data_IF_416214445361
#
_entry.id   IF_416214445361
#
_cell.length_a   1.000
_cell.length_b   1.000
_cell.length_c   1.000
_cell.angle_alpha   90.00
_cell.angle_beta   90.00
_cell.angle_gamma   90.00
#
_symmetry.space_group_name_H-M   'P 1'
#
loop_
_entity.id
_entity.type
_entity.pdbx_description
1 polymer ?
#
# COMPACT_ATOMS: atom_id res chain seq x y z
N UNK A 1 25.06 71.31 -13.05
CA UNK A 1 24.24 69.84 -13.14
C UNK A 1 23.96 68.71 -14.30
N UNK A 2 24.75 68.16 -14.55
CA UNK A 2 24.59 67.11 -15.42
C UNK A 2 23.74 65.94 -14.67
N UNK A 3 22.38 65.41 -14.95
CA UNK A 3 21.54 63.99 -14.07
C UNK A 3 21.80 63.33 -14.32
N UNK A 4 21.87 62.46 -13.20
CA UNK A 4 22.38 60.64 -13.14
C UNK A 4 21.23 60.30 -14.33
N UNK A 5 21.33 59.24 -15.13
CA UNK A 5 20.93 57.97 -14.91
C UNK A 5 19.66 57.77 -15.87
N UNK A 6 19.63 58.41 -17.46
CA UNK A 6 18.62 58.10 -18.17
C UNK A 6 19.63 57.30 -19.63
N UNK A 7 19.41 56.02 -19.65
CA UNK A 7 19.93 55.10 -20.53
C UNK A 7 18.14 54.41 -20.96
N UNK A 8 17.33 55.23 -21.39
CA UNK A 8 15.75 54.57 -21.77
C UNK A 8 15.85 53.55 -23.10
N UNK A 9 17.26 53.32 -23.30
CA UNK A 9 17.52 52.31 -24.59
C UNK A 9 18.35 51.75 -24.93
N UNK A 10 18.82 50.32 -24.98
CA UNK A 10 19.96 49.31 -25.04
C UNK A 10 19.54 48.52 -26.39
N UNK A 11 20.24 48.98 -27.16
CA UNK A 11 20.33 48.40 -28.71
C UNK A 11 21.24 46.90 -28.47
N UNK A 12 20.97 46.09 -28.31
CA UNK A 12 21.77 44.98 -28.90
C UNK A 12 21.87 44.35 -29.94
N UNK A 13 21.96 44.32 -31.06
CA UNK A 13 21.80 43.82 -32.80
C UNK A 13 20.66 44.73 -33.45
N UNK A 14 20.50 43.65 -33.83
CA UNK A 14 18.34 43.71 -34.30
C UNK A 14 17.27 43.88 -33.75
N UNK A 15 17.34 43.24 -32.38
CA UNK A 15 16.48 43.84 -31.41
C UNK A 15 16.06 44.76 -30.30
N UNK A 16 14.80 45.29 -29.90
CA UNK A 16 14.84 45.91 -29.20
C UNK A 16 14.65 45.53 -28.04
N UNK A 17 15.05 45.85 -26.89
CA UNK A 17 14.98 46.16 -25.56
C UNK A 17 14.36 47.68 -24.59
N UNK A 18 13.54 47.44 -23.77
CA UNK A 18 12.96 48.58 -23.29
C UNK A 18 13.47 48.15 -22.03
N UNK A 19 14.47 49.29 -21.31
CA UNK A 19 14.73 49.40 -19.56
C UNK A 19 13.90 50.33 -19.32
N UNK A 20 13.28 50.14 -18.81
CA UNK A 20 11.68 51.52 -17.66
C UNK A 20 12.61 51.32 -16.58
N UNK A 21 12.27 52.19 -15.74
CA UNK A 21 12.33 52.54 -14.37
C UNK A 21 11.56 51.72 -13.64
N UNK A 22 9.96 51.46 -13.67
CA UNK A 22 9.04 50.41 -14.11
C UNK A 22 8.97 49.02 -14.61
N UNK A 23 9.94 48.63 -14.85
CA UNK A 23 10.35 47.29 -16.15
C UNK A 23 11.04 46.94 -17.32
N UNK A 24 11.01 45.85 -17.54
CA UNK A 24 11.95 45.27 -18.31
C UNK A 24 10.85 44.97 -19.45
N UNK A 25 10.79 45.64 -20.84
CA UNK A 25 9.46 44.91 -22.03
C UNK A 25 10.39 44.58 -23.14
N UNK A 26 10.42 43.23 -23.31
CA UNK A 26 11.28 42.19 -24.70
C UNK A 26 10.21 42.28 -25.62
N UNK A 27 10.36 41.97 -26.80
CA UNK A 27 9.24 42.24 -27.95
C UNK A 27 10.15 41.45 -29.00
N UNK A 28 9.49 40.27 -29.15
CA UNK A 28 10.06 39.35 -30.35
C UNK A 28 9.40 38.00 -30.36
N UNK A 29 9.45 37.52 -31.96
CA UNK A 29 9.11 36.35 -31.90
C UNK A 29 9.08 34.81 -31.27
N UNK A 30 10.01 34.54 -30.44
CA UNK A 30 10.31 34.18 -29.40
C UNK A 30 11.30 35.21 -28.20
N UNK A 31 10.66 35.60 -27.56
CA UNK A 31 11.12 36.45 -26.17
C UNK A 31 11.28 35.76 -25.36
N UNK A 32 12.95 35.69 -25.36
CA UNK A 32 13.39 35.11 -23.51
C UNK A 32 15.02 35.86 -23.02
N UNK A 33 14.80 35.92 -21.42
CA UNK A 33 16.13 35.85 -21.27
C UNK A 33 16.81 34.82 -21.33
N UNK A 34 18.15 34.78 -21.85
CA UNK A 34 19.22 33.54 -21.50
C UNK A 34 19.84 33.67 -21.24
N UNK A 35 20.73 33.13 -20.05
CA UNK A 35 22.08 32.91 -19.58
C UNK A 35 22.92 32.03 -20.02
N UNK A 36 24.05 32.05 -20.63
CA UNK A 36 24.84 31.36 -20.82
C UNK A 36 26.21 31.17 -20.18
N UNK A 37 26.14 29.88 -19.59
CA UNK A 37 27.74 29.68 -18.45
C UNK A 37 28.64 29.04 -19.42
N UNK A 38 29.59 30.09 -19.56
CA UNK A 38 31.20 29.48 -19.97
C UNK A 38 31.76 28.61 -19.47
N UNK A 39 31.87 28.69 -17.98
CA UNK A 39 32.70 27.83 -17.38
C UNK A 39 32.44 26.14 -17.57
N UNK A 40 33.58 24.93 -17.01
CA UNK A 40 33.40 23.62 -17.09
C UNK A 40 31.93 23.40 -16.35
N UNK A 41 31.33 22.68 -16.91
CA UNK A 41 29.65 22.54 -16.21
C UNK A 41 28.87 23.82 -16.58
N UNK A 42 28.97 24.56 -17.24
CA UNK A 42 28.49 25.88 -17.17
C UNK A 42 26.77 25.24 -18.34
N UNK A 43 26.10 26.07 -18.07
CA UNK A 43 24.62 25.53 -18.58
C UNK A 43 24.36 26.92 -19.45
N UNK A 44 23.36 26.67 -20.46
CA UNK A 44 22.97 27.34 -21.71
C UNK A 44 21.41 27.45 -21.16
N UNK A 45 20.29 28.75 -20.13
CA UNK A 45 19.39 28.16 -19.85
C UNK A 45 18.63 29.56 -20.02
N UNK A 46 17.05 29.59 -19.72
CA UNK A 46 16.68 30.89 -20.00
C UNK A 46 15.55 30.82 -19.29
N UNK A 47 14.70 32.07 -19.53
CA UNK A 47 12.99 32.16 -19.37
C UNK A 47 12.94 32.36 -20.71
N UNK A 48 11.34 31.72 -20.93
CA UNK A 48 11.31 31.90 -22.22
C UNK A 48 9.51 32.21 -22.54
N UNK A 49 8.61 32.63 -23.29
CA UNK A 49 7.78 32.60 -23.96
C UNK A 49 7.61 31.80 -25.38
N UNK A 50 6.90 30.89 -24.74
CA UNK A 50 6.40 29.81 -26.07
C UNK A 50 5.02 28.96 -25.83
N UNK A 51 4.22 29.94 -26.82
CA UNK A 51 2.67 29.36 -27.39
C UNK A 51 1.85 29.56 -26.13
N UNK A 52 2.60 30.87 -25.34
CA UNK A 52 1.39 31.82 -24.25
C UNK A 52 1.87 31.40 -23.26
N UNK A 53 2.93 30.57 -22.75
CA UNK A 53 3.26 30.04 -21.38
C UNK A 53 5.13 30.56 -20.99
N UNK A 54 5.20 30.89 -19.68
CA UNK A 54 6.46 31.08 -19.60
C UNK A 54 7.15 29.70 -18.75
N UNK A 55 7.98 29.69 -19.37
CA UNK A 55 8.89 28.26 -18.89
C UNK A 55 10.29 28.45 -19.15
N UNK A 56 10.94 27.76 -18.37
CA UNK A 56 12.29 27.36 -18.00
C UNK A 56 12.82 26.76 -19.50
N UNK A 57 13.76 27.63 -20.34
CA UNK A 57 14.26 26.45 -21.05
C UNK A 57 15.94 26.63 -21.48
N UNK A 58 15.97 24.71 -21.69
CA UNK A 58 17.32 24.37 -21.95
C UNK A 58 18.06 24.88 -23.32
N UNK A 59 18.70 25.85 -23.93
CA UNK A 59 19.12 26.10 -25.08
C UNK A 59 20.05 24.92 -25.55
N UNK A 60 20.66 24.23 -25.31
CA UNK A 60 22.07 23.35 -25.29
C UNK A 60 20.52 22.25 -26.02
N UNK A 61 19.59 22.18 -25.15
CA UNK A 61 19.30 20.75 -25.44
C UNK A 61 17.78 21.00 -26.35
N UNK A 62 17.76 21.89 -26.66
CA UNK A 62 16.74 22.19 -27.31
C UNK A 62 15.07 22.31 -26.28
N UNK A 63 14.97 22.10 -25.36
CA UNK A 63 14.14 21.33 -24.27
C UNK A 63 13.60 22.20 -23.10
N UNK A 64 11.77 21.55 -22.54
CA UNK A 64 11.42 22.85 -21.68
C UNK A 64 12.14 22.01 -20.62
N UNK A 65 12.70 22.62 -19.61
CA UNK A 65 12.82 22.06 -18.27
C UNK A 65 11.69 21.94 -17.22
N UNK A 66 11.08 23.01 -16.83
CA UNK A 66 9.95 23.45 -16.43
C UNK A 66 9.21 24.49 -17.19
N UNK A 67 7.67 23.81 -17.27
CA UNK A 67 7.01 24.99 -17.65
C UNK A 67 5.80 24.75 -16.10
N UNK A 68 5.66 26.56 -16.56
CA UNK A 68 5.03 26.75 -14.77
C UNK A 68 3.24 26.84 -15.33
N UNK A 69 2.63 26.42 -16.22
CA UNK A 69 1.55 26.32 -15.82
C UNK A 69 1.51 25.11 -16.04
N UNK A 70 1.88 24.05 -16.62
CA UNK A 70 1.91 22.32 -15.85
C UNK A 70 3.17 22.09 -14.79
N UNK A 71 3.16 23.25 -14.47
CA UNK A 71 4.10 22.96 -12.78
C UNK A 71 2.84 23.65 -12.06
N UNK A 72 1.93 24.63 -11.97
CA UNK A 72 1.11 25.10 -11.57
C UNK A 72 -0.39 24.20 -11.15
N UNK A 73 -0.49 23.36 -12.58
CA UNK A 73 -1.66 22.20 -12.52
C UNK A 73 -1.47 20.73 -11.63
N UNK A 74 0.26 21.40 -10.85
CA UNK A 74 0.29 19.82 -9.89
C UNK A 74 -0.18 20.58 -8.46
N UNK A 75 -0.15 21.45 -8.24
CA UNK A 75 -0.64 21.69 -7.18
C UNK A 75 -2.15 21.71 -7.57
N UNK A 76 -3.07 21.33 -6.20
CA UNK A 76 -4.59 21.17 -6.46
C UNK A 76 -5.04 22.51 -5.97
N UNK A 77 -4.25 23.64 -4.96
CA UNK A 77 -4.86 24.44 -4.68
C UNK A 77 -3.73 25.68 -4.83
N UNK A 78 -2.31 25.18 -5.73
CA UNK A 78 -1.95 26.88 -6.50
C UNK A 78 -0.75 27.21 -5.42
N UNK A 79 -0.04 26.15 -4.86
CA UNK A 79 0.84 26.64 -3.58
C UNK A 79 2.04 26.04 -2.73
N UNK A 80 1.40 25.94 -1.64
CA UNK A 80 1.10 24.32 -0.86
C UNK A 80 0.27 23.79 -0.83
N UNK A 81 0.41 22.64 -1.10
CA UNK A 81 -0.44 21.68 -1.26
C UNK A 81 -0.41 20.95 0.10
N UNK A 82 -1.73 20.99 0.43
CA UNK A 82 -1.77 20.17 1.78
C UNK A 82 -1.94 19.08 1.40
N UNK A 83 -1.99 17.78 2.17
CA UNK A 83 -2.07 16.35 1.28
C UNK A 83 -3.30 16.55 1.97
N UNK A 84 -4.31 17.02 0.71
CA UNK A 84 -5.99 16.75 0.55
C UNK A 84 -6.13 15.75 -0.05
N UNK A 85 -7.19 14.35 1.21
CA UNK A 85 -7.19 13.19 0.27
C UNK A 85 -5.86 12.49 -0.51
N UNK A 86 -5.20 11.81 0.06
CA UNK A 86 -4.92 10.64 0.19
C UNK A 86 -5.55 9.57 -1.23
N UNK A 87 -4.93 9.44 -2.50
CA UNK A 87 -5.71 8.35 -3.00
C UNK A 87 -4.89 7.10 -2.76
N UNK A 88 -5.26 6.18 -3.23
CA UNK A 88 -4.88 4.22 -2.72
C UNK A 88 -3.59 4.74 -3.60
N UNK A 89 -3.51 4.92 -4.88
CA UNK A 89 -2.34 5.33 -6.04
C UNK A 89 -1.34 5.97 -5.37
N UNK A 90 -1.70 7.01 -4.94
CA UNK A 90 -0.14 7.90 -4.42
C UNK A 90 0.33 6.91 -3.23
N UNK A 91 -0.12 6.11 -2.63
CA UNK A 91 0.78 5.08 -1.94
C UNK A 91 1.57 4.09 -2.84
N UNK A 92 3.02 3.11 -2.08
CA UNK A 92 3.06 2.35 -2.69
C UNK A 92 2.23 1.07 -1.82
N UNK A 93 2.29 -0.25 -2.86
CA UNK A 93 1.44 -1.37 -2.44
C UNK A 93 2.17 -1.58 -0.87
N UNK A 94 1.16 -1.92 0.18
CA UNK A 94 1.63 -2.24 1.61
C UNK A 94 2.58 -0.98 2.18
N UNK A 95 2.10 -0.25 1.93
CA UNK A 95 2.49 0.74 2.71
C UNK A 95 2.38 1.41 4.13
N UNK A 96 0.71 0.78 4.33
CA UNK A 96 0.46 0.81 5.71
C UNK A 96 -0.34 -0.39 5.74
N UNK A 97 0.08 -1.31 6.65
CA UNK A 97 -0.61 -2.62 7.12
C UNK A 97 -1.24 -2.75 8.47
N UNK A 98 -2.68 -3.67 8.37
CA UNK A 98 -3.10 -3.56 9.68
C UNK A 98 -3.38 -4.59 9.71
N UNK A 99 -2.86 -5.21 11.30
CA UNK A 99 -3.26 -6.68 11.51
C UNK A 99 -4.39 -6.28 12.30
N UNK A 100 -5.49 -7.20 12.17
CA UNK A 100 -6.69 -7.61 13.16
C UNK A 100 -6.78 -8.85 13.69
N UNK A 101 -6.62 -8.77 14.94
CA UNK A 101 -6.56 -10.01 15.76
C UNK A 101 -8.12 -10.13 15.71
N UNK A 102 -8.68 -11.58 15.74
CA UNK A 102 -9.89 -11.78 15.98
C UNK A 102 -9.60 -13.46 17.01
N UNK A 103 -10.13 -13.25 18.66
CA UNK A 103 -10.32 -13.92 19.37
C UNK A 103 -11.31 -14.54 19.16
N UNK A 104 -10.90 -16.30 18.87
CA UNK A 104 -12.90 -17.43 19.02
C UNK A 104 -12.93 -17.70 20.38
N UNK A 105 -14.32 -16.73 20.88
CA UNK A 105 -14.37 -16.86 22.37
C UNK A 105 -14.68 -18.62 22.95
N UNK A 106 -15.05 -19.66 22.19
CA UNK A 106 -15.26 -20.54 22.39
C UNK A 106 -14.49 -21.51 22.00
N UNK A 107 -13.24 -21.18 21.39
CA UNK A 107 -12.43 -22.12 21.08
C UNK A 107 -11.60 -22.95 22.51
N UNK A 108 -11.92 -22.53 23.86
CA UNK A 108 -11.09 -23.36 24.64
C UNK A 108 -12.16 -24.84 24.49
N UNK A 109 -11.52 -26.17 24.49
CA UNK A 109 -12.20 -27.14 24.36
C UNK A 109 -11.89 -28.49 25.36
N UNK A 110 -12.12 -29.07 25.81
CA UNK A 110 -11.27 -30.28 26.19
C UNK A 110 -12.19 -31.79 26.05
N UNK A 111 -11.32 -33.10 26.14
CA UNK A 111 -11.74 -34.04 26.17
C UNK A 111 -12.21 -34.17 24.83
N UNK A 112 -11.72 -33.15 23.57
CA UNK A 112 -12.45 -34.18 22.13
C UNK A 112 -11.44 -35.39 21.68
N UNK A 113 -12.22 -35.82 21.16
CA UNK A 113 -12.18 -37.43 21.07
C UNK A 113 -11.38 -37.07 19.29
N UNK A 114 -9.81 -38.47 20.19
CA UNK A 114 -8.56 -38.26 18.95
C UNK A 114 -8.43 -39.64 18.55
N UNK A 115 -9.62 -40.94 19.00
CA UNK A 115 -9.58 -42.00 18.63
C UNK A 115 -10.37 -42.62 17.10
N UNK A 116 -10.57 -41.15 16.62
CA UNK A 116 -11.67 -41.58 15.35
C UNK A 116 -11.06 -40.39 14.56
N UNK A 117 -11.33 -40.31 12.73
CA UNK A 117 -11.15 -39.09 12.36
C UNK A 117 -12.24 -38.09 12.05
N UNK A 118 -12.35 -37.33 11.78
CA UNK A 118 -13.53 -36.09 11.17
C UNK A 118 -13.35 -35.03 12.27
N UNK A 119 -14.84 -34.04 11.79
CA UNK A 119 -14.96 -32.95 12.66
C UNK A 119 -15.42 -33.43 14.14
N UNK A 120 -14.17 -32.85 14.98
CA UNK A 120 -14.51 -32.80 17.03
C UNK A 120 -15.58 -31.50 17.10
N UNK A 121 -14.79 -30.46 16.74
CA UNK A 121 -15.57 -29.24 16.74
C UNK A 121 -15.32 -28.34 15.98
N UNK A 122 -16.47 -27.62 15.88
CA UNK A 122 -16.89 -26.25 15.67
C UNK A 122 -17.63 -25.02 15.89
N UNK A 123 -16.87 -23.82 15.86
CA UNK A 123 -16.80 -22.70 16.50
C UNK A 123 -18.23 -21.98 16.42
N UNK A 124 -19.16 -21.80 17.24
CA UNK A 124 -20.58 -21.32 17.53
C UNK A 124 -20.31 -19.92 17.32
N UNK A 125 -18.86 -19.18 17.10
CA UNK A 125 -18.38 -18.04 16.92
C UNK A 125 -18.06 -17.58 15.25
N UNK A 126 -18.99 -17.06 13.97
CA UNK A 126 -18.56 -16.94 12.79
C UNK A 126 -18.57 -15.41 12.46
N UNK A 127 -17.89 -14.84 11.60
CA UNK A 127 -17.56 -13.32 11.56
C UNK A 127 -17.59 -12.84 9.71
N UNK A 128 -17.51 -11.96 9.22
CA UNK A 128 -17.11 -12.07 7.96
C UNK A 128 -15.84 -11.45 7.64
N UNK A 129 -15.04 -11.85 6.44
CA UNK A 129 -13.90 -11.19 5.95
C UNK A 129 -14.38 -10.47 4.67
N UNK A 130 -14.35 -9.58 4.50
CA UNK A 130 -14.26 -9.01 3.16
C UNK A 130 -13.23 -8.89 2.34
N UNK A 131 -12.83 -9.40 1.29
CA UNK A 131 -11.57 -9.22 0.42
C UNK A 131 -11.02 -8.47 0.06
N UNK A 132 -11.60 -6.71 0.75
CA UNK A 132 -11.04 -5.53 -0.38
C UNK A 132 -9.66 -5.40 0.86
N UNK A 133 -8.84 -5.41 0.42
CA UNK A 133 -7.43 -5.11 0.72
C UNK A 133 -6.43 -5.95 1.57
N UNK A 134 -7.15 -7.45 1.54
CA UNK A 134 -6.29 -8.73 2.65
C UNK A 134 -5.65 -9.22 1.63
N UNK A 135 -4.66 -8.98 2.58
CA UNK A 135 -2.99 -9.39 2.05
C UNK A 135 -2.59 -11.00 2.35
N UNK A 136 -2.97 -11.51 3.57
CA UNK A 136 -2.66 -12.63 4.64
C UNK A 136 -4.05 -12.57 5.04
N UNK A 137 -4.54 -14.16 5.72
CA UNK A 137 -5.27 -15.11 7.20
C UNK A 137 -4.47 -15.89 7.41
N UNK A 138 -4.21 -15.49 8.53
CA UNK A 138 -3.61 -16.50 9.82
C UNK A 138 -4.34 -16.94 10.55
N UNK A 139 -4.87 -18.11 11.13
CA UNK A 139 -5.21 -18.63 12.27
C UNK A 139 -3.69 -19.13 13.00
N UNK A 140 -3.61 -18.66 14.43
CA UNK A 140 -2.74 -19.25 15.57
C UNK A 140 -3.55 -20.37 16.66
N UNK A 141 -3.28 -21.22 16.76
CA UNK A 141 -3.67 -22.39 17.77
C UNK A 141 -2.85 -22.76 18.40
N UNK A 142 -2.92 -23.02 20.02
CA UNK A 142 -2.19 -24.04 20.63
C UNK A 142 -3.62 -25.02 21.00
N UNK A 143 -2.93 -26.43 20.92
CA UNK A 143 -3.67 -27.68 21.71
C UNK A 143 -2.28 -28.93 22.14
N UNK A 144 -3.15 -29.77 22.86
CA UNK A 144 -2.50 -31.04 23.19
C UNK A 144 -3.06 -31.79 22.94
N UNK A 145 -2.61 -33.52 23.16
CA UNK A 145 -2.70 -34.46 22.96
C UNK A 145 -2.49 -35.41 23.83
N UNK A 146 -3.06 -35.86 24.45
CA UNK A 146 -3.21 -37.27 25.19
C UNK A 146 -2.27 -38.45 25.01
N UNK A 147 -2.23 -38.70 23.42
CA UNK A 147 -1.17 -39.10 22.61
C UNK A 147 -0.63 -38.46 21.54
N UNK A 148 0.52 -39.35 21.09
CA UNK A 148 1.43 -38.96 20.29
C UNK A 148 1.16 -39.69 18.61
N UNK A 149 0.64 -39.82 18.60
CA UNK A 149 -0.33 -40.65 16.98
C UNK A 149 -0.90 -40.19 16.17
N UNK A 150 -2.50 -39.16 17.15
CA UNK A 150 -3.12 -38.14 16.13
C UNK A 150 -2.56 -37.36 15.15
N UNK A 151 -3.30 -36.77 14.98
CA UNK A 151 -2.81 -35.54 13.56
C UNK A 151 -3.98 -34.77 13.77
N UNK A 152 -4.58 -33.36 14.55
CA UNK A 152 -5.30 -32.70 14.73
C UNK A 152 -4.97 -31.62 13.53
N UNK A 153 -6.34 -31.16 12.95
CA UNK A 153 -6.04 -30.07 12.28
C UNK A 153 -7.47 -28.45 12.87
N UNK A 154 -6.81 -27.43 12.89
CA UNK A 154 -7.57 -26.71 13.07
C UNK A 154 -7.46 -25.74 12.22
N UNK A 155 -8.53 -25.26 11.43
CA UNK A 155 -9.00 -25.33 10.43
C UNK A 155 -9.53 -23.23 10.31
N UNK A 156 -9.52 -22.83 9.88
CA UNK A 156 -10.26 -21.51 9.42
C UNK A 156 -11.21 -21.92 8.13
N UNK A 157 -12.45 -21.95 8.48
CA UNK A 157 -13.73 -22.77 7.13
C UNK A 157 -14.65 -21.50 6.78
N UNK A 158 -14.27 -21.62 5.28
CA UNK A 158 -15.53 -20.62 4.65
C UNK A 158 -16.54 -21.43 4.11
N UNK A 159 -17.60 -20.81 4.71
CA UNK A 159 -19.34 -21.19 4.87
C UNK A 159 -19.63 -21.12 3.30
N UNK A 160 -19.13 -20.18 2.34
CA UNK A 160 -19.59 -19.96 1.23
C UNK A 160 -18.69 -20.78 -0.30
N UNK A 161 -17.60 -21.22 0.24
CA UNK A 161 -16.69 -22.17 -0.83
C UNK A 161 -16.28 -23.73 -0.43
N UNK A 162 -17.14 -23.27 0.99
CA UNK A 162 -17.20 -24.99 1.15
C UNK A 162 -15.36 -25.19 1.47
N UNK A 163 -14.35 -24.49 1.98
CA UNK A 163 -12.91 -25.17 1.48
C UNK A 163 -12.17 -24.18 2.70
N UNK A 164 -11.23 -24.99 3.04
CA UNK A 164 -10.05 -24.44 3.90
C UNK A 164 -9.39 -23.27 3.65
N UNK A 165 -9.73 -22.25 4.21
CA UNK A 165 -9.09 -20.77 3.92
C UNK A 165 -7.43 -20.86 4.73
N UNK A 166 -6.82 -21.47 5.61
CA UNK A 166 -5.72 -21.41 5.95
C UNK A 166 -5.99 -22.31 7.66
N UNK A 167 -5.29 -23.43 7.84
CA UNK A 167 -5.15 -24.14 9.06
C UNK A 167 -3.54 -24.02 9.41
N UNK A 168 -3.97 -24.80 10.69
CA UNK A 168 -2.28 -25.22 11.70
C UNK A 168 -2.76 -26.87 11.61
N UNK A 169 -1.82 -27.77 11.88
CA UNK A 169 -2.04 -29.04 11.64
C UNK A 169 -0.87 -29.67 12.61
N UNK A 170 -0.70 -31.25 13.56
CA UNK A 170 0.00 -31.41 13.81
C UNK A 170 -0.40 -32.39 14.91
N UNK A 171 -0.02 -33.02 15.72
CA UNK A 171 -0.18 -33.84 17.37
C UNK A 171 -0.50 -32.56 18.35
N UNK A 172 0.51 -31.77 18.62
CA UNK A 172 0.22 -30.70 19.17
C UNK A 172 0.84 -29.52 19.35
N UNK A 173 0.53 -28.58 19.55
CA UNK A 173 1.18 -27.19 18.74
C UNK A 173 0.95 -26.10 19.74
N UNK A 174 2.06 -25.16 20.34
CA UNK A 174 1.73 -23.99 21.34
C UNK A 174 1.86 -22.99 20.37
N UNK A 175 1.10 -22.14 20.07
CA UNK A 175 1.01 -20.62 19.17
C UNK A 175 1.53 -20.74 18.11
N UNK A 176 0.97 -21.65 17.52
CA UNK A 176 1.37 -22.63 15.76
C UNK A 176 0.42 -21.87 14.98
N UNK A 177 0.91 -20.90 13.94
CA UNK A 177 0.71 -19.94 12.97
C UNK A 177 1.03 -20.90 11.99
N UNK A 178 -0.45 -21.08 10.65
CA UNK A 178 -0.48 -20.77 9.55
C UNK A 178 0.01 -20.10 8.77
N UNK A 179 0.67 -20.40 7.28
CA UNK A 179 1.26 -19.84 6.37
C UNK A 179 0.88 -20.55 5.01
N UNK A 180 -0.29 -21.36 5.06
CA UNK A 180 -1.34 -21.62 4.10
C UNK A 180 -2.47 -21.01 3.57
N UNK A 181 -2.39 -19.85 3.74
CA UNK A 181 -3.47 -19.07 3.72
C UNK A 181 -3.88 -18.95 1.77
N UNK A 182 -5.05 -19.21 1.38
CA UNK A 182 -5.65 -19.53 0.31
C UNK A 182 -6.71 -19.01 -0.52
N UNK A 183 -6.68 -17.33 -0.76
CA UNK A 183 -7.37 -16.58 -1.43
C UNK A 183 -8.90 -17.10 -1.99
N UNK A 184 -8.21 -17.72 -2.91
CA UNK A 184 -9.47 -18.44 -3.61
C UNK A 184 -10.28 -19.37 -2.74
N UNK A 185 -10.00 -19.60 -1.39
CA UNK A 185 -11.36 -20.70 -0.61
C UNK A 185 -11.65 -19.80 -0.16
N UNK A 186 -11.40 -17.99 0.17
CA UNK A 186 -12.07 -17.24 0.87
C UNK A 186 -13.22 -16.69 0.04
N UNK A 187 -14.54 -16.75 0.70
CA UNK A 187 -15.65 -15.81 -0.01
C UNK A 187 -15.38 -14.49 -0.19
N UNK A 188 -15.57 -13.40 -0.89
CA UNK A 188 -16.02 -12.12 -0.70
C UNK A 188 -17.13 -11.54 0.24
N UNK A 189 -16.54 -11.06 1.79
CA UNK A 189 -17.89 -10.97 2.59
C UNK A 189 -18.27 -12.22 3.19
N UNK A 190 -17.75 -13.65 2.92
CA UNK A 190 -18.40 -14.66 3.57
C UNK A 190 -18.03 -15.04 5.13
N UNK A 191 -18.91 -15.75 5.44
CA UNK A 191 -19.10 -16.09 7.05
C UNK A 191 -17.84 -17.11 7.13
N UNK A 192 -17.21 -16.78 7.50
CA UNK A 192 -15.98 -17.82 8.26
C UNK A 192 -15.79 -18.22 9.67
N UNK A 193 -15.46 -19.66 10.09
CA UNK A 193 -15.33 -19.83 11.80
C UNK A 193 -14.54 -20.95 11.81
N UNK A 194 -13.89 -20.99 12.47
CA UNK A 194 -13.00 -22.11 12.92
C UNK A 194 -13.43 -23.18 13.74
N UNK A 195 -13.20 -24.41 13.03
CA UNK A 195 -13.13 -25.88 13.51
C UNK A 195 -11.79 -27.00 13.61
N UNK A 196 -11.74 -27.53 14.80
CA UNK A 196 -10.77 -28.53 14.83
C UNK A 196 -11.63 -30.10 14.08
N UNK A 197 -10.43 -30.67 13.13
CA UNK A 197 -10.48 -32.37 12.55
C UNK A 197 -9.51 -32.51 12.77
N UNK A 198 -9.79 -33.96 13.37
CA UNK A 198 -9.03 -35.14 13.65
C UNK A 198 -8.36 -36.06 11.62
N UNK A 199 -7.37 -35.59 11.52
CA UNK A 199 -6.96 -35.93 9.80
C UNK A 199 -6.52 -37.41 10.16
N UNK A 200 -6.27 -38.04 10.83
CA UNK A 200 -5.26 -38.74 11.44
C UNK A 200 -5.32 -39.23 12.90
N UNK A 201 -6.19 -40.39 13.14
CA UNK A 201 -6.85 -40.90 14.26
C UNK A 201 -5.77 -41.71 15.55
N UNK A 202 -5.45 -41.14 16.36
CA UNK A 202 -4.82 -42.32 17.47
C UNK A 202 -5.14 -43.42 17.13
N UNK A 203 -4.28 -44.90 17.64
CA UNK A 203 -4.61 -46.14 17.56
C UNK A 203 -5.08 -46.31 19.25
N UNK A 204 -4.85 -45.20 19.80
CA UNK A 204 -5.52 -45.71 21.63
C UNK A 204 -6.77 -45.73 21.85
N UNK A 205 -7.39 -46.35 21.89
CA UNK A 205 -9.09 -46.17 22.61
C UNK A 205 -9.11 -45.09 23.70
N UNK A 206 -9.93 -44.00 23.39
CA UNK A 206 -10.45 -43.61 24.44
C UNK A 206 -9.22 -42.07 24.36
N UNK A 207 -8.31 -42.09 23.18
CA UNK A 207 -7.26 -41.05 22.94
C UNK A 207 -8.48 -39.42 23.06
N UNK A 208 -7.92 -38.51 23.40
CA UNK A 208 -8.54 -36.82 23.72
C UNK A 208 -7.63 -35.86 22.94
N UNK A 209 -7.74 -34.60 22.99
CA UNK A 209 -7.01 -33.80 22.58
C UNK A 209 -7.84 -32.45 23.24
N UNK A 210 -6.88 -31.31 23.45
CA UNK A 210 -7.89 -29.67 24.32
C UNK A 210 -7.32 -29.01 23.11
N UNK A 211 -7.87 -28.02 23.45
CA UNK A 211 -7.27 -26.90 22.45
C UNK A 211 -7.43 -25.74 23.86
N UNK A 212 -6.38 -25.28 23.57
CA UNK A 212 -6.09 -23.94 24.56
C UNK A 212 -6.55 -22.92 23.88
N UNK A 213 -6.48 -22.64 22.40
CA UNK A 213 -6.94 -21.56 22.20
C UNK A 213 -6.77 -21.21 20.22
N UNK A 214 -7.73 -20.93 20.13
CA UNK A 214 -7.68 -20.21 18.79
C UNK A 214 -8.22 -18.44 18.37
N UNK A 215 -7.21 -18.21 17.56
CA UNK A 215 -7.60 -16.85 16.90
C UNK A 215 -7.16 -17.04 15.69
N UNK A 216 -7.50 -15.44 14.87
CA UNK A 216 -7.42 -15.44 13.53
C UNK A 216 -6.96 -13.88 13.55
N UNK A 217 -5.68 -13.49 13.19
CA UNK A 217 -5.11 -12.36 12.29
C UNK A 217 -5.12 -12.24 11.18
N UNK A 218 -6.18 -11.29 10.72
CA UNK A 218 -6.50 -10.54 9.64
C UNK A 218 -5.55 -9.47 9.12
N UNK A 219 -4.48 -9.62 7.88
CA UNK A 219 -3.84 -8.81 7.64
C UNK A 219 -4.15 -7.62 6.61
N UNK A 220 -4.83 -6.86 6.38
CA UNK A 220 -5.05 -5.92 5.49
C UNK A 220 -3.83 -4.98 5.38
N UNK A 221 -3.98 -4.04 3.78
CA UNK A 221 -2.57 -3.19 3.57
C UNK A 221 -3.93 -2.45 2.61
N UNK A 222 -3.59 -0.87 3.11
CA UNK A 222 -3.56 -0.09 1.96
C UNK A 222 -2.76 0.24 0.86
N UNK A 223 -3.48 -0.12 -0.01
CA UNK A 223 -2.82 -0.02 -1.80
C UNK A 223 -3.95 0.38 -2.72
#
# INVERSE_FOLDING_TARGET
ILQEGELEFIKGGKHTWYLKNDGLHISAANPHIRLEGTETGGADKGIREDGGTLKIYDFASASNVMDLEAHASRHVEGGDDPISGLTASQLAANTILFKIPVLIPDSHQEGLAADSTGLKWASKFAFRIPKQNVKDVVIRASWTSSHTDSVIEIQLYDMGTGNIVCSVSGNSGTDKESTNYNEANLTDNGLVYVRAVVTTASATAGATFDIDDAEVEIKVAVS
#
